data_IF_694055203531
#
_entry.id   IF_694055203531
#
_cell.length_a   1.000
_cell.length_b   1.000
_cell.length_c   1.000
_cell.angle_alpha   90.00
_cell.angle_beta   90.00
_cell.angle_gamma   90.00
#
_symmetry.space_group_name_H-M   'P 1'
#
loop_
_entity.id
_entity.type
_entity.pdbx_description
1 polymer ?
#
# COMPACT_ATOMS: atom_id res chain seq x y z
N UNK A 1 20.64 3.77 18.36
CA UNK A 1 20.68 2.54 17.53
C UNK A 1 22.06 2.16 17.45
N UNK A 2 22.98 2.57 17.26
CA UNK A 2 24.42 2.16 16.72
C UNK A 2 24.80 0.52 18.02
N UNK A 3 24.48 0.93 19.14
CA UNK A 3 24.53 -0.30 20.53
C UNK A 3 23.84 -1.05 20.14
N UNK A 4 22.76 -1.10 19.62
CA UNK A 4 21.74 -2.74 19.36
C UNK A 4 22.47 -3.07 18.18
N UNK A 5 22.48 -2.38 16.92
CA UNK A 5 22.92 -3.15 15.89
C UNK A 5 24.71 -3.81 15.84
N UNK A 6 25.50 -3.24 16.48
CA UNK A 6 26.90 -3.29 16.33
C UNK A 6 26.83 -4.65 17.41
N UNK A 7 25.94 -4.67 18.97
CA UNK A 7 26.45 -5.38 19.85
C UNK A 7 25.16 -5.93 20.17
N UNK A 8 24.32 -6.13 19.90
CA UNK A 8 23.06 -6.83 20.03
C UNK A 8 21.77 -6.46 21.34
N UNK A 9 20.36 -7.02 21.48
CA UNK A 9 19.73 -6.44 22.75
C UNK A 9 20.17 -7.01 23.92
N UNK A 10 21.22 -7.34 24.21
CA UNK A 10 21.51 -7.59 25.82
C UNK A 10 22.45 -6.48 26.01
N UNK A 11 23.40 -6.00 25.10
CA UNK A 11 24.00 -5.19 25.83
C UNK A 11 23.52 -3.62 25.31
N UNK A 12 22.26 -3.47 24.67
CA UNK A 12 21.48 -2.30 24.92
C UNK A 12 21.41 -2.28 25.90
N UNK A 13 20.31 -3.61 26.62
CA UNK A 13 19.67 -3.53 27.69
C UNK A 13 20.56 -3.03 29.16
N UNK A 14 21.66 -3.63 29.00
CA UNK A 14 22.76 -3.51 30.07
C UNK A 14 23.64 -2.11 29.77
N UNK A 15 23.47 -1.52 28.64
CA UNK A 15 23.96 -0.38 28.88
C UNK A 15 23.08 1.17 29.33
N UNK A 16 21.59 0.66 28.65
CA UNK A 16 20.40 1.53 29.31
C UNK A 16 20.26 1.15 30.86
N UNK A 17 20.39 0.24 31.69
CA UNK A 17 20.62 -0.09 33.16
C UNK A 17 21.54 0.83 33.75
N UNK A 18 23.23 0.59 32.93
CA UNK A 18 23.61 1.62 33.79
C UNK A 18 23.71 2.74 33.11
N UNK A 19 22.94 3.55 32.48
CA UNK A 19 22.74 4.99 32.44
C UNK A 19 21.73 5.12 33.14
N UNK A 20 20.86 4.06 33.69
CA UNK A 20 19.96 4.46 34.68
C UNK A 20 20.35 5.11 35.70
N UNK A 21 21.22 4.43 36.30
CA UNK A 21 21.72 4.66 37.46
C UNK A 21 23.21 5.38 37.74
N UNK A 22 23.93 5.45 36.22
CA UNK A 22 25.23 6.65 36.36
C UNK A 22 24.58 7.96 36.25
N UNK A 23 23.78 8.32 34.94
CA UNK A 23 23.39 9.39 34.38
C UNK A 23 22.35 9.24 33.72
N UNK A 24 20.76 9.61 34.36
CA UNK A 24 19.67 9.74 33.87
C UNK A 24 19.47 11.04 33.06
N UNK A 25 20.35 11.78 32.97
CA UNK A 25 20.33 13.05 32.01
C UNK A 25 20.94 12.91 30.59
N UNK A 26 21.96 12.45 30.43
CA UNK A 26 22.21 11.61 29.47
C UNK A 26 21.63 10.47 28.56
N UNK A 27 21.02 9.38 29.86
CA UNK A 27 19.82 8.75 29.07
C UNK A 27 18.70 9.35 28.57
N UNK A 28 18.04 10.45 28.83
CA UNK A 28 16.86 11.08 28.66
C UNK A 28 17.26 12.00 27.34
N UNK A 29 18.43 12.82 26.90
CA UNK A 29 19.24 12.80 25.75
C UNK A 29 19.20 12.37 25.16
N UNK A 30 19.42 10.47 24.86
CA UNK A 30 19.43 9.87 23.89
C UNK A 30 18.40 8.90 23.43
N UNK A 31 17.76 9.08 24.68
CA UNK A 31 15.89 8.47 24.00
C UNK A 31 15.48 9.35 23.49
N UNK A 32 15.72 11.04 23.26
CA UNK A 32 15.05 12.00 22.70
C UNK A 32 15.83 12.11 21.12
N UNK A 33 16.79 11.40 20.83
CA UNK A 33 17.56 11.78 19.81
C UNK A 33 16.17 11.09 18.02
N UNK A 34 16.36 12.32 17.64
CA UNK A 34 15.94 11.74 16.12
C UNK A 34 15.96 10.70 15.08
N UNK A 35 17.29 10.34 15.73
CA UNK A 35 17.39 9.04 14.62
C UNK A 35 17.10 7.56 15.57
N UNK A 36 17.16 7.88 16.26
CA UNK A 36 16.71 6.93 17.47
C UNK A 36 15.14 5.77 16.64
N UNK A 37 15.29 4.61 16.33
CA UNK A 37 14.56 3.53 15.46
C UNK A 37 13.18 2.82 16.72
N UNK A 38 11.94 2.99 15.44
CA UNK A 38 11.26 2.49 16.64
C UNK A 38 11.70 1.08 17.35
N UNK A 39 12.28 0.29 16.60
CA UNK A 39 12.84 -1.30 16.66
C UNK A 39 13.78 -0.99 18.36
N UNK A 40 14.32 -0.07 18.33
CA UNK A 40 15.20 0.18 19.73
C UNK A 40 14.23 0.75 20.71
N UNK A 41 13.37 1.53 20.43
CA UNK A 41 12.45 2.14 21.45
C UNK A 41 11.47 0.86 21.99
N UNK A 42 10.97 -0.26 21.23
CA UNK A 42 10.21 -0.85 20.91
C UNK A 42 10.94 -2.23 22.46
N UNK A 43 12.09 -2.19 21.92
CA UNK A 43 12.89 -3.36 22.44
C UNK A 43 13.01 -3.01 24.17
N UNK A 44 13.10 -1.39 24.79
CA UNK A 44 13.38 -0.67 26.06
C UNK A 44 11.98 -0.75 26.59
N UNK A 45 10.94 -0.56 25.96
CA UNK A 45 9.27 -0.47 26.24
C UNK A 45 9.44 -0.66 27.62
N UNK A 46 9.75 -1.79 28.33
CA UNK A 46 9.33 -2.70 29.43
C UNK A 46 10.38 -1.63 30.20
N UNK A 47 11.37 -1.47 30.27
CA UNK A 47 12.38 -0.86 30.73
C UNK A 47 12.34 0.88 31.48
N UNK A 48 11.55 1.11 30.28
CA UNK A 48 11.67 2.63 30.24
C UNK A 48 10.15 2.83 31.40
N UNK A 49 9.06 1.73 31.15
CA UNK A 49 8.33 1.57 31.94
C UNK A 49 7.92 1.64 33.41
N UNK A 50 9.16 0.49 33.72
CA UNK A 50 9.44 0.31 35.19
C UNK A 50 10.45 1.00 35.34
N UNK A 51 10.78 1.76 34.90
CA UNK A 51 12.10 3.10 35.49
C UNK A 51 11.49 4.71 35.53
N UNK A 52 9.72 4.72 35.10
CA UNK A 52 9.32 6.17 35.31
C UNK A 52 10.14 7.06 34.23
N UNK A 53 10.27 7.00 33.10
CA UNK A 53 11.21 7.56 31.86
C UNK A 53 10.05 8.23 30.91
N UNK A 54 8.76 7.29 30.68
CA UNK A 54 8.16 7.21 29.84
C UNK A 54 7.41 8.83 29.54
N UNK A 55 7.26 9.50 30.83
CA UNK A 55 7.26 11.00 30.60
C UNK A 55 7.59 11.88 30.36
N UNK A 56 8.65 11.53 30.14
CA UNK A 56 10.19 12.44 29.37
C UNK A 56 10.79 12.05 27.89
N UNK A 57 9.89 11.34 27.28
CA UNK A 57 9.87 11.23 26.15
C UNK A 57 9.23 12.32 25.20
N UNK A 58 10.11 12.61 24.03
CA UNK A 58 8.86 13.01 23.11
C UNK A 58 8.06 12.50 22.31
N UNK A 59 6.65 13.58 22.39
CA UNK A 59 5.48 13.06 22.15
C UNK A 59 4.70 12.01 21.03
N UNK A 60 5.79 11.96 19.95
CA UNK A 60 5.73 10.85 18.67
C UNK A 60 5.98 9.47 19.31
N UNK A 61 7.35 9.46 20.60
CA UNK A 61 7.27 8.45 20.87
C UNK A 61 6.86 7.67 21.62
N UNK A 62 5.97 8.52 22.76
CA UNK A 62 4.94 8.38 23.77
C UNK A 62 3.63 7.46 22.96
N UNK A 63 3.77 8.01 22.26
CA UNK A 63 2.03 7.94 21.52
C UNK A 63 2.67 6.52 20.28
N UNK A 64 3.73 6.77 19.98
CA UNK A 64 4.06 4.89 19.33
C UNK A 64 4.18 3.61 20.34
N UNK A 65 4.44 3.80 21.80
CA UNK A 65 4.84 3.04 22.40
C UNK A 65 3.26 2.57 22.63
N UNK A 66 2.43 3.46 23.33
CA UNK A 66 0.89 3.43 23.54
C UNK A 66 0.18 2.55 22.36
N UNK A 67 0.02 2.68 21.08
CA UNK A 67 -0.31 2.32 19.70
C UNK A 67 0.68 0.97 19.79
N UNK A 68 1.62 0.55 20.36
CA UNK A 68 2.44 -0.37 20.33
C UNK A 68 1.68 -1.71 21.20
N UNK A 69 1.27 -0.88 22.34
CA UNK A 69 1.00 -1.69 23.73
C UNK A 69 -0.50 -2.08 23.44
N UNK A 70 -1.25 -1.14 22.63
CA UNK A 70 -2.76 -1.31 22.42
C UNK A 70 -2.97 -2.30 21.18
N UNK A 71 -2.08 -2.34 20.15
CA UNK A 71 -2.20 -3.18 18.54
C UNK A 71 -1.55 -4.76 19.20
N UNK A 72 -0.74 -4.73 20.15
CA UNK A 72 -0.33 -5.91 20.69
C UNK A 72 -1.12 -7.05 21.38
N UNK A 73 -1.70 -6.17 22.73
CA UNK A 73 -2.84 -6.84 23.58
C UNK A 73 -4.11 -7.25 23.05
N UNK A 74 -4.61 -6.34 21.71
CA UNK A 74 -5.31 -6.69 20.85
C UNK A 74 -5.40 -8.20 19.98
N UNK A 75 -3.94 -8.57 19.94
CA UNK A 75 -3.70 -9.80 19.62
C UNK A 75 -4.00 -11.27 20.50
N UNK A 76 -3.74 -10.68 21.79
CA UNK A 76 -3.86 -11.83 22.79
C UNK A 76 -5.15 -12.18 22.94
N UNK A 77 -6.22 -11.09 23.29
CA UNK A 77 -7.53 -10.79 22.67
C UNK A 77 -8.20 -12.11 22.31
N UNK A 78 -7.86 -12.00 20.59
CA UNK A 78 -8.23 -12.64 19.45
C UNK A 78 -7.59 -14.15 19.56
N UNK A 79 -6.60 -14.31 19.81
CA UNK A 79 -5.82 -15.51 19.97
C UNK A 79 -6.16 -16.80 21.13
N UNK A 80 -7.64 -15.94 22.32
CA UNK A 80 -8.07 -16.77 23.53
C UNK A 80 -8.55 -17.56 22.07
N UNK A 81 -8.94 -19.38 22.99
CA UNK A 81 -9.44 -20.08 22.27
C UNK A 81 -11.17 -19.73 23.06
N UNK A 82 -12.19 -19.05 21.50
CA UNK A 82 -13.25 -18.47 21.50
C UNK A 82 -13.57 -19.81 20.79
N UNK A 83 -14.60 -20.88 21.29
CA UNK A 83 -15.19 -21.53 20.43
C UNK A 83 -16.12 -21.31 19.01
N UNK A 84 -15.68 -21.66 18.06
CA UNK A 84 -15.59 -21.32 16.42
C UNK A 84 -16.23 -20.34 15.97
N UNK A 85 -16.03 -19.47 15.86
CA UNK A 85 -16.26 -18.73 13.89
C UNK A 85 -15.01 -18.37 13.18
N UNK A 86 -15.65 -19.45 11.85
CA UNK A 86 -14.46 -19.09 10.84
C UNK A 86 -15.30 -17.58 10.14
N UNK A 87 -14.23 -16.63 10.09
CA UNK A 87 -14.46 -15.85 9.26
C UNK A 87 -13.54 -15.13 8.77
N UNK A 88 -12.70 -15.29 7.78
CA UNK A 88 -11.87 -13.88 7.03
C UNK A 88 -12.89 -12.64 7.04
N UNK A 89 -11.66 -11.94 7.54
CA UNK A 89 -11.72 -10.32 7.38
C UNK A 89 -12.19 -9.66 6.11
N UNK A 90 -13.86 -9.35 6.57
CA UNK A 90 -14.61 -8.81 5.41
C UNK A 90 -15.96 -8.33 6.44
N UNK A 91 -15.92 -6.76 6.16
CA UNK A 91 -17.07 -5.96 6.58
C UNK A 91 -17.34 -5.49 8.12
N UNK A 92 -16.85 -4.17 8.30
CA UNK A 92 -17.02 -4.18 9.27
C UNK A 92 -18.37 -2.71 8.98
N UNK A 93 -19.43 -3.38 9.39
CA UNK A 93 -20.66 -2.68 9.65
C UNK A 93 -20.95 -3.09 11.86
N UNK A 94 -21.36 -1.95 12.12
CA UNK A 94 -21.01 -2.19 13.78
C UNK A 94 -21.80 -3.42 14.43
N UNK A 95 -21.38 -3.49 15.59
CA UNK A 95 -21.69 -3.85 16.62
C UNK A 95 -21.41 -4.32 18.10
N UNK A 96 -21.97 -2.97 18.50
CA UNK A 96 -21.43 -3.64 19.92
C UNK A 96 -21.57 -4.54 20.80
N UNK A 97 -20.77 -4.99 21.26
CA UNK A 97 -20.83 -5.55 22.66
C UNK A 97 -19.82 -4.95 24.09
N UNK A 98 -21.09 -4.67 24.76
CA UNK A 98 -21.07 -3.90 26.50
C UNK A 98 -20.53 -5.51 27.42
N UNK A 99 -19.81 -5.44 27.89
CA UNK A 99 -19.32 -5.85 29.18
C UNK A 99 -18.36 -6.66 29.72
N UNK A 100 -17.63 -6.60 30.69
CA UNK A 100 -16.75 -6.88 31.97
C UNK A 100 -15.77 -6.19 32.35
N UNK A 101 -16.03 -5.96 33.60
CA UNK A 101 -15.16 -4.87 34.46
C UNK A 101 -13.75 -5.77 34.72
N UNK A 102 -12.70 -4.94 34.32
CA UNK A 102 -11.42 -5.10 35.40
C UNK A 102 -10.42 -3.73 35.74
N UNK A 103 -10.68 -3.74 36.68
CA UNK A 103 -9.59 -2.52 37.35
C UNK A 103 -8.41 -2.87 36.76
N UNK A 104 -7.74 -2.50 35.74
CA UNK A 104 -6.65 -1.47 35.43
C UNK A 104 -7.12 -0.48 34.22
N UNK A 105 -6.12 0.76 34.32
CA UNK A 105 -6.78 2.03 32.94
C UNK A 105 -7.01 1.32 31.92
N UNK A 106 -7.97 1.08 31.53
CA UNK A 106 -8.69 0.73 30.28
C UNK A 106 -7.92 1.08 29.27
N UNK A 107 -7.32 0.09 28.47
CA UNK A 107 -6.44 0.98 27.32
C UNK A 107 -7.40 1.54 26.31
N UNK A 108 -7.37 2.43 25.87
CA UNK A 108 -8.02 3.05 25.14
C UNK A 108 -8.57 2.39 23.70
N UNK A 109 -9.85 2.09 23.21
CA UNK A 109 -9.85 1.55 22.37
C UNK A 109 -9.30 2.14 20.94
N UNK A 110 -8.47 1.17 19.97
CA UNK A 110 -8.01 1.96 19.00
C UNK A 110 -8.46 2.47 18.33
N UNK A 111 -9.81 2.50 18.02
CA UNK A 111 -10.64 3.42 17.18
C UNK A 111 -10.54 4.87 17.52
N UNK A 112 -10.74 4.99 19.34
CA UNK A 112 -10.51 6.26 19.81
C UNK A 112 -8.57 7.26 19.54
N UNK A 113 -8.25 5.97 19.61
CA UNK A 113 -6.60 6.52 19.14
C UNK A 113 -5.92 6.85 18.36
N UNK A 114 -6.98 6.40 17.00
CA UNK A 114 -6.96 6.63 16.08
C UNK A 114 -7.31 7.98 15.37
N UNK A 115 -8.45 8.43 15.99
CA UNK A 115 -8.94 9.50 15.91
C UNK A 115 -8.39 10.58 16.58
N UNK A 116 -6.85 10.38 17.01
CA UNK A 116 -5.67 11.67 17.61
C UNK A 116 -5.19 12.05 16.25
N UNK A 117 -4.74 12.87 15.83
CA UNK A 117 -3.80 13.35 14.47
C UNK A 117 -2.64 13.53 14.95
N UNK A 118 -1.97 13.15 16.38
CA UNK A 118 -1.02 12.56 16.80
C UNK A 118 -0.43 11.19 16.32
N UNK A 119 -1.56 10.15 16.29
CA UNK A 119 -1.48 8.63 16.43
C UNK A 119 -1.06 8.49 14.49
N UNK A 120 -1.21 9.15 13.71
CA UNK A 120 -1.17 9.16 12.10
C UNK A 120 0.35 9.78 11.89
N UNK A 121 1.01 10.67 13.00
CA UNK A 121 2.33 10.71 13.26
C UNK A 121 3.40 9.56 13.71
N UNK A 122 2.64 9.22 14.72
CA UNK A 122 3.50 8.24 15.60
C UNK A 122 3.47 6.73 14.80
N UNK A 123 2.48 6.69 14.15
CA UNK A 123 2.38 5.31 13.22
C UNK A 123 2.81 5.79 12.10
N UNK A 124 3.24 6.72 11.42
CA UNK A 124 4.08 7.16 10.09
C UNK A 124 5.94 7.10 10.97
N UNK A 125 6.10 7.32 11.99
CA UNK A 125 7.22 7.25 12.38
C UNK A 125 7.58 5.79 13.16
N UNK A 126 6.63 4.78 13.37
CA UNK A 126 6.72 3.57 13.55
C UNK A 126 6.91 2.62 11.93
N UNK A 127 6.56 3.08 11.18
CA UNK A 127 6.45 2.05 9.86
C UNK A 127 7.93 2.51 9.52
N UNK A 128 8.44 3.81 9.18
CA UNK A 128 9.50 4.66 8.64
C UNK A 128 10.78 3.72 9.25
N UNK A 129 10.55 3.64 10.44
CA UNK A 129 11.94 3.33 11.07
C UNK A 129 11.65 1.80 11.96
N UNK A 130 10.43 0.63 12.33
CA UNK A 130 10.21 0.00 12.84
C UNK A 130 10.84 -1.14 11.92
N UNK A 131 10.80 -1.24 10.71
CA UNK A 131 10.53 -2.34 9.46
C UNK A 131 12.59 -2.49 10.11
N UNK A 132 13.11 -3.94 10.58
CA UNK A 132 14.10 -3.89 11.26
C UNK A 132 14.42 -5.58 10.81
N UNK A 133 15.34 -6.11 10.14
CA UNK A 133 15.45 -7.37 9.83
C UNK A 133 16.38 -8.28 11.08
N UNK A 134 17.01 -7.45 12.50
CA UNK A 134 17.61 -7.67 13.72
C UNK A 134 16.36 -8.03 14.64
N UNK A 135 14.75 -7.71 14.66
CA UNK A 135 14.38 -7.89 15.10
C UNK A 135 13.37 -9.14 15.14
N UNK A 136 12.98 -9.83 16.33
CA UNK A 136 12.38 -11.32 16.69
C UNK A 136 11.30 -11.47 15.01
N UNK A 137 11.06 -12.46 14.54
CA UNK A 137 10.39 -13.08 13.99
C UNK A 137 8.75 -12.97 14.93
N UNK A 138 7.89 -13.12 14.09
CA UNK A 138 6.51 -12.93 14.80
C UNK A 138 5.65 -12.26 14.99
N UNK A 139 5.90 -11.68 16.91
CA UNK A 139 5.28 -10.62 17.20
C UNK A 139 5.47 -9.42 16.66
N UNK A 140 6.69 -8.95 16.65
CA UNK A 140 7.06 -7.59 16.36
C UNK A 140 6.67 -7.13 15.00
N UNK A 141 6.98 -8.63 13.80
CA UNK A 141 6.63 -8.50 12.42
C UNK A 141 5.12 -8.24 12.07
N UNK A 142 4.13 -8.73 13.00
CA UNK A 142 3.10 -8.84 13.14
C UNK A 142 2.11 -7.44 13.40
N UNK A 143 2.97 -6.71 14.53
CA UNK A 143 2.78 -5.56 14.81
C UNK A 143 3.07 -4.52 13.77
N UNK A 144 4.13 -4.79 13.19
CA UNK A 144 4.68 -3.75 12.47
C UNK A 144 3.80 -3.93 10.82
N UNK A 145 3.66 -5.05 10.87
CA UNK A 145 2.30 -5.07 9.71
C UNK A 145 0.99 -4.65 9.71
N UNK A 146 0.44 -4.69 10.71
CA UNK A 146 -1.08 -3.69 11.54
C UNK A 146 -0.64 -2.32 11.45
N UNK A 147 0.56 -2.02 12.12
CA UNK A 147 0.71 -0.55 11.68
C UNK A 147 0.52 -0.12 10.46
N UNK A 148 1.67 -0.97 9.48
CA UNK A 148 1.63 -0.33 8.39
C UNK A 148 0.09 -0.31 7.48
N UNK A 149 -0.56 -1.29 8.04
CA UNK A 149 -2.11 -1.24 7.28
C UNK A 149 -2.77 -0.49 7.84
N UNK A 150 -2.87 0.01 9.05
CA UNK A 150 -4.04 0.83 9.68
C UNK A 150 -3.49 2.30 9.20
N UNK A 151 -2.01 2.80 9.11
CA UNK A 151 -1.61 4.14 8.72
C UNK A 151 -1.78 4.03 6.64
N UNK A 152 -2.11 3.07 6.24
CA UNK A 152 -2.14 3.10 4.57
C UNK A 152 -3.54 2.84 4.09
N UNK A 153 -4.59 2.33 4.77
CA UNK A 153 -5.52 1.60 4.19
C UNK A 153 -7.00 2.56 5.09
N UNK A 154 -6.28 2.63 6.33
CA UNK A 154 -7.37 3.52 7.33
C UNK A 154 -7.11 4.68 7.60
N UNK A 155 -5.82 5.45 7.66
CA UNK A 155 -5.77 7.04 8.19
C UNK A 155 -5.20 7.31 6.56
N UNK A 156 -5.16 6.15 5.71
CA UNK A 156 -4.96 6.75 3.90
C UNK A 156 -3.91 7.74 4.14
N UNK A 157 -2.92 7.53 5.16
CA UNK A 157 -1.79 8.41 4.86
C UNK A 157 -0.16 7.46 3.36
N UNK A 158 -0.14 8.16 2.52
CA UNK A 158 0.53 7.68 1.43
C UNK A 158 1.63 8.04 1.79
N UNK A 159 2.48 8.95 2.34
CA UNK A 159 3.54 9.14 2.24
C UNK A 159 5.02 8.21 2.56
N UNK A 160 4.01 6.82 3.47
CA UNK A 160 5.58 5.96 3.77
C UNK A 160 5.32 4.88 2.43
N UNK A 161 4.52 5.22 1.50
CA UNK A 161 4.93 4.58 0.04
C UNK A 161 6.49 4.13 -0.19
N UNK A 162 6.70 5.10 -0.47
CA UNK A 162 8.30 4.83 -1.35
C UNK A 162 8.88 3.37 0.64
N UNK A 163 8.99 3.84 2.02
CA UNK A 163 9.41 2.72 2.50
C UNK A 163 8.98 1.53 2.26
N UNK A 164 7.76 1.54 2.50
CA UNK A 164 6.54 0.46 2.13
C UNK A 164 7.13 -0.52 1.56
N UNK A 165 7.18 0.11 -0.35
CA UNK A 165 8.03 -0.38 -1.28
C UNK A 165 9.46 -1.11 -1.07
N UNK A 166 10.41 -0.68 -0.25
CA UNK A 166 11.86 -1.06 0.10
C UNK A 166 11.79 -2.03 0.78
N UNK A 167 11.04 -1.92 1.72
CA UNK A 167 10.49 -3.00 2.40
C UNK A 167 10.24 -4.55 2.28
N UNK A 168 8.72 -4.03 0.91
CA UNK A 168 8.81 -5.12 0.34
C UNK A 168 9.55 -6.19 -0.65
N UNK A 169 10.38 -5.53 -1.09
CA UNK A 169 11.78 -5.71 -2.03
C UNK A 169 12.34 -6.58 -0.84
N UNK A 170 13.12 -6.15 -0.03
CA UNK A 170 14.09 -6.26 0.87
C UNK A 170 13.37 -7.92 1.64
N UNK A 171 12.53 -7.80 1.98
CA UNK A 171 12.04 -8.94 2.27
C UNK A 171 11.58 -9.86 1.58
N UNK A 172 11.12 -9.67 0.36
CA UNK A 172 11.22 -11.05 -0.57
C UNK A 172 12.60 -11.38 -0.71
N UNK A 173 13.53 -10.40 -0.98
CA UNK A 173 15.15 -10.84 -1.04
C UNK A 173 15.19 -11.84 0.10
N UNK A 174 14.91 -11.62 1.16
CA UNK A 174 15.36 -12.42 2.57
C UNK A 174 14.71 -13.99 2.45
N UNK A 175 13.64 -14.39 1.38
CA UNK A 175 12.63 -15.06 1.35
C UNK A 175 11.85 -14.98 2.24
N UNK A 176 11.48 -14.00 2.88
CA UNK A 176 10.07 -13.86 3.87
C UNK A 176 9.10 -13.55 3.67
N UNK A 177 8.19 -13.48 4.26
CA UNK A 177 6.54 -13.58 3.55
C UNK A 177 6.35 -11.64 3.79
N UNK A 178 5.49 -11.78 2.74
CA UNK A 178 5.53 -9.89 2.11
C UNK A 178 3.48 -9.81 1.77
N UNK A 179 3.02 -11.15 1.74
CA UNK A 179 1.91 -11.11 1.15
C UNK A 179 0.61 -9.96 2.19
N UNK A 180 1.04 -9.63 3.27
CA UNK A 180 0.11 -8.64 4.02
C UNK A 180 0.76 -7.42 3.29
N UNK A 181 1.54 -6.83 3.48
CA UNK A 181 2.37 -5.74 3.01
C UNK A 181 1.76 -5.07 1.56
N UNK A 182 2.37 -6.21 0.97
CA UNK A 182 1.78 -6.13 -0.65
C UNK A 182 0.32 -5.59 -0.52
N UNK A 183 -0.26 -6.42 0.20
CA UNK A 183 -1.56 -6.12 0.11
C UNK A 183 -2.07 -4.59 0.52
N UNK A 184 -1.40 -4.23 1.86
CA UNK A 184 -1.53 -3.01 2.33
C UNK A 184 -1.21 -1.96 1.40
N UNK A 185 -0.27 -2.39 0.87
CA UNK A 185 0.15 -1.36 -0.25
C UNK A 185 -0.49 -1.11 -1.91
N UNK A 186 -1.47 -2.20 -1.90
CA UNK A 186 -2.18 -1.91 -3.06
C UNK A 186 -3.81 -1.23 -2.82
N UNK A 187 -4.00 -1.62 -1.27
CA UNK A 187 -5.17 -1.00 -0.84
C UNK A 187 -5.16 0.39 -0.38
N UNK A 188 -3.23 1.35 0.04
CA UNK A 188 -3.63 2.64 -0.23
C UNK A 188 -4.38 3.30 -1.71
N UNK A 189 -4.66 2.65 -2.71
CA UNK A 189 -5.22 2.96 -4.09
C UNK A 189 -4.78 4.34 -4.22
N UNK A 190 -3.39 4.42 -4.30
CA UNK A 190 -2.38 5.12 -4.94
C UNK A 190 -2.14 4.64 -6.13
N UNK A 191 -2.25 5.57 -7.43
CA UNK A 191 -1.85 4.83 -8.65
C UNK A 191 0.09 5.14 -9.12
N UNK A 192 0.05 6.52 -8.27
CA UNK A 192 1.44 6.85 -8.63
C UNK A 192 2.37 5.66 -7.79
N UNK A 193 1.78 5.16 -6.88
CA UNK A 193 3.01 3.84 -5.79
C UNK A 193 3.25 3.04 -7.15
N UNK A 194 3.10 3.03 -8.60
CA UNK A 194 3.44 1.64 -9.34
C UNK A 194 4.99 2.13 -10.18
N UNK A 195 4.98 3.39 -9.97
CA UNK A 195 6.44 4.11 -10.34
C UNK A 195 6.74 3.31 -8.99
N UNK A 196 6.99 3.40 -7.78
CA UNK A 196 7.76 2.39 -7.25
C UNK A 196 8.29 0.76 -7.35
N UNK A 197 6.77 -0.18 -8.15
CA UNK A 197 7.28 -0.65 -8.39
C UNK A 197 8.17 -1.22 -9.49
N UNK A 198 7.34 -0.11 -10.45
CA UNK A 198 8.16 -0.18 -11.79
C UNK A 198 9.91 -0.18 -11.73
N UNK A 199 10.30 1.02 -10.79
CA UNK A 199 11.81 1.11 -10.32
C UNK A 199 12.59 -0.18 -10.68
N UNK A 200 11.75 -1.06 -9.67
CA UNK A 200 12.40 -2.24 -9.56
C UNK A 200 12.80 -3.84 -10.28
N UNK A 201 12.30 -3.34 -11.68
CA UNK A 201 12.66 -3.87 -13.05
C UNK A 201 14.21 -3.45 -13.41
N UNK A 202 14.40 -2.95 -12.89
CA UNK A 202 16.08 -2.29 -13.14
C UNK A 202 17.09 -2.70 -11.99
N UNK A 203 16.70 -3.28 -11.17
CA UNK A 203 17.31 -3.61 -9.52
C UNK A 203 18.16 -5.03 -10.34
N UNK A 204 19.46 -5.20 -9.86
CA UNK A 204 20.45 -5.97 -9.95
C UNK A 204 20.30 -6.98 -9.68
N UNK A 205 19.47 -6.99 -8.31
CA UNK A 205 18.96 -8.45 -8.00
C UNK A 205 17.73 -9.05 -8.94
N UNK A 206 17.73 -10.23 -9.42
CA UNK A 206 16.93 -10.78 -10.28
C UNK A 206 15.83 -10.63 -9.14
N UNK A 207 15.66 -11.27 -8.03
CA UNK A 207 14.34 -11.62 -7.30
C UNK A 207 13.41 -10.60 -7.06
N UNK A 208 14.47 -9.01 -6.98
CA UNK A 208 13.15 -7.93 -7.85
C UNK A 208 12.90 -7.54 -8.82
N UNK A 209 13.56 -7.76 -9.76
CA UNK A 209 12.86 -7.71 -10.75
C UNK A 209 11.44 -8.77 -11.26
N UNK A 210 11.86 -9.80 -10.77
CA UNK A 210 10.92 -10.86 -10.81
C UNK A 210 9.87 -10.61 -10.01
N UNK A 211 9.72 -9.71 -8.69
CA UNK A 211 8.61 -9.70 -8.09
C UNK A 211 8.11 -8.50 -8.60
N UNK A 212 9.06 -7.49 -9.75
CA UNK A 212 8.43 -6.48 -9.38
C UNK A 212 6.68 -6.40 -11.05
N UNK A 213 8.01 -7.23 -11.97
CA UNK A 213 7.21 -8.43 -12.83
C UNK A 213 5.55 -9.07 -12.51
N UNK A 214 5.83 -9.65 -11.24
CA UNK A 214 4.55 -10.56 -11.23
C UNK A 214 3.22 -9.40 -10.50
N UNK A 215 3.83 -8.27 -9.80
CA UNK A 215 3.20 -7.45 -9.35
C UNK A 215 2.19 -6.35 -10.62
N UNK A 216 3.10 -6.00 -11.52
CA UNK A 216 3.07 -5.06 -12.70
C UNK A 216 2.48 -6.29 -14.11
N UNK A 217 1.89 -7.08 -13.91
CA UNK A 217 1.15 -8.40 -14.47
C UNK A 217 0.56 -7.93 -16.23
N UNK A 218 -0.53 -6.88 -14.83
CA UNK A 218 -1.48 -6.44 -15.46
C UNK A 218 -0.98 -5.19 -16.95
N UNK A 219 0.01 -5.22 -16.69
CA UNK A 219 0.99 -4.55 -18.55
C UNK A 219 1.37 -5.13 -19.29
N UNK A 220 1.26 -5.16 -20.44
CA UNK A 220 1.64 -6.02 -21.86
C UNK A 220 2.85 -5.61 -21.29
N UNK A 221 3.63 -6.96 -21.78
CA UNK A 221 5.13 -7.04 -22.23
C UNK A 221 5.95 -7.51 -20.68
N UNK A 222 5.10 -6.73 -19.80
CA UNK A 222 5.71 -7.65 -18.45
C UNK A 222 6.32 -8.65 -18.15
N UNK A 223 6.02 -9.58 -19.44
CA UNK A 223 6.27 -11.00 -18.68
C UNK A 223 7.02 -11.69 -19.47
N UNK A 224 7.81 -10.56 -20.36
CA UNK A 224 8.76 -11.30 -21.43
C UNK A 224 10.26 -11.46 -20.54
N UNK A 225 10.85 -12.18 -20.55
CA UNK A 225 12.03 -12.56 -19.25
C UNK A 225 13.17 -12.82 -20.09
N UNK A 226 13.02 -12.58 -21.46
CA UNK A 226 14.19 -11.98 -21.88
C UNK A 226 14.66 -10.65 -22.28
N UNK A 227 13.78 -9.88 -22.07
CA UNK A 227 13.87 -8.15 -22.48
C UNK A 227 14.71 -7.94 -21.32
N UNK A 228 15.76 -6.73 -21.84
CA UNK A 228 16.83 -6.45 -20.78
C UNK A 228 15.72 -5.24 -19.72
N UNK A 229 15.79 -5.40 -18.08
CA UNK A 229 15.41 -4.71 -16.68
C UNK A 229 14.79 -3.17 -17.56
N UNK A 230 16.05 -2.77 -18.08
CA UNK A 230 15.84 -0.78 -18.62
C UNK A 230 14.59 -1.21 -19.40
N UNK A 231 15.08 -1.87 -20.67
CA UNK A 231 14.13 -2.00 -21.45
C UNK A 231 12.57 -2.15 -21.63
N UNK A 232 12.79 -3.06 -20.26
CA UNK A 232 11.02 -3.23 -19.61
C UNK A 232 10.63 -2.25 -18.66
N UNK A 233 11.49 -1.16 -18.09
CA UNK A 233 11.31 -0.16 -16.97
C UNK A 233 10.68 1.02 -18.16
N UNK A 234 11.77 1.56 -19.15
CA UNK A 234 11.01 2.39 -20.02
C UNK A 234 9.95 1.91 -20.86
N UNK A 235 9.49 1.09 -21.18
CA UNK A 235 8.17 0.29 -22.27
C UNK A 235 6.57 0.43 -20.58
N UNK A 236 7.35 0.14 -19.81
CA UNK A 236 6.09 0.28 -18.25
C UNK A 236 5.93 1.69 -18.45
N UNK A 237 6.74 2.81 -18.54
CA UNK A 237 6.60 3.89 -18.08
C UNK A 237 5.81 4.83 -19.02
N UNK A 238 6.57 4.37 -20.14
CA UNK A 238 5.74 4.64 -21.54
C UNK A 238 3.99 4.63 -21.51
N UNK A 239 4.04 3.11 -21.04
CA UNK A 239 2.68 2.55 -21.33
C UNK A 239 1.73 3.33 -20.12
N UNK A 240 2.57 3.15 -18.72
CA UNK A 240 1.77 4.31 -17.74
C UNK A 240 1.49 6.02 -17.54
N UNK A 241 3.04 6.35 -18.91
CA UNK A 241 2.33 7.88 -18.70
C UNK A 241 0.94 7.80 -19.80
N UNK A 242 0.96 7.17 -20.23
CA UNK A 242 -0.73 7.02 -21.25
C UNK A 242 -2.05 6.56 -20.39
N UNK A 243 -1.43 5.54 -20.15
CA UNK A 243 -2.98 4.16 -19.11
C UNK A 243 -2.83 5.13 -17.94
N UNK A 244 -2.28 6.27 -16.94
CA UNK A 244 -2.68 6.40 -15.57
C UNK A 244 -3.99 6.99 -15.01
N UNK A 245 -4.93 7.46 -15.69
CA UNK A 245 -6.10 8.33 -15.59
C UNK A 245 -6.87 7.01 -15.37
N UNK A 246 -6.71 5.92 -16.48
CA UNK A 246 -7.61 4.96 -16.62
C UNK A 246 -7.25 3.79 -15.81
N UNK A 247 -6.57 3.90 -14.79
CA UNK A 247 -5.70 2.71 -14.00
C UNK A 247 -7.05 2.16 -12.84
N UNK A 248 -7.34 1.31 -12.36
CA UNK A 248 -8.05 1.05 -11.05
C UNK A 248 -7.66 -0.01 -10.14
N UNK A 249 -7.90 0.02 -9.17
CA UNK A 249 -7.53 -1.49 -8.48
C UNK A 249 -8.59 -2.24 -8.76
N UNK A 250 -8.31 -3.71 -8.47
CA UNK A 250 -9.20 -4.75 -8.97
C UNK A 250 -9.96 -5.57 -7.26
N UNK A 251 -8.64 -4.92 -6.32
CA UNK A 251 -9.36 -5.68 -4.99
C UNK A 251 -8.86 -7.15 -4.99
N UNK A 252 -7.93 -7.68 -6.16
CA UNK A 252 -7.43 -8.82 -5.85
C UNK A 252 -6.00 -8.82 -4.81
N UNK A 253 -6.06 -9.84 -4.19
CA UNK A 253 -4.23 -10.10 -3.13
C UNK A 253 -3.64 -11.37 -3.60
N UNK A 254 -2.87 -11.57 -2.84
CA UNK A 254 -1.67 -12.89 -3.04
C UNK A 254 -2.48 -13.48 -1.81
N UNK A 255 -3.39 -13.48 -1.03
CA UNK A 255 -4.44 -13.89 0.03
C UNK A 255 -5.86 -15.08 -0.64
N UNK A 256 -5.97 -14.61 -1.50
CA UNK A 256 -7.11 -14.80 -2.28
C UNK A 256 -6.65 -15.90 -3.63
N UNK A 257 -5.63 -16.02 -4.31
CA UNK A 257 -4.84 -16.22 -5.60
C UNK A 257 -3.48 -15.98 -5.97
N UNK A 258 -3.22 -17.11 -6.51
CA UNK A 258 -1.47 -17.50 -6.72
C UNK A 258 -0.92 -16.17 -7.48
N UNK A 259 -1.73 -15.94 -8.53
CA UNK A 259 -1.40 -14.69 -9.63
C UNK A 259 -2.54 -13.40 -9.22
N UNK A 260 -2.44 -12.93 -8.20
CA UNK A 260 -3.60 -11.56 -8.23
C UNK A 260 -3.07 -10.80 -9.43
N UNK A 261 -3.93 -10.11 -9.84
CA UNK A 261 -4.22 -8.59 -10.77
C UNK A 261 -4.54 -7.30 -10.21
N UNK A 262 -3.78 -7.18 -9.62
CA UNK A 262 -3.79 -6.01 -8.86
C UNK A 262 -4.49 -4.69 -9.20
N UNK A 263 -4.19 -4.62 -10.70
CA UNK A 263 -4.77 -3.42 -11.58
C UNK A 263 -5.06 -3.55 -12.72
N UNK A 264 -6.08 -2.67 -13.09
CA UNK A 264 -6.43 -2.94 -14.66
C UNK A 264 -6.67 -1.68 -15.30
N UNK A 265 -6.97 -1.67 -16.11
CA UNK A 265 -7.55 -0.45 -17.20
C UNK A 265 -9.12 -0.42 -17.31
N UNK A 266 -9.77 0.74 -17.41
CA UNK A 266 -11.19 0.69 -17.79
C UNK A 266 -11.26 1.00 -19.31
N UNK A 267 -11.62 -0.03 -19.70
CA UNK A 267 -12.13 0.50 -21.16
C UNK A 267 -12.94 1.46 -21.75
N UNK A 268 -13.74 1.85 -20.36
CA UNK A 268 -14.54 2.85 -20.46
C UNK A 268 -13.76 3.92 -20.80
N UNK A 269 -13.19 4.54 -19.68
CA UNK A 269 -12.02 5.72 -19.04
C UNK A 269 -11.29 6.08 -20.41
N UNK A 270 -11.21 5.33 -21.37
CA UNK A 270 -10.39 4.74 -22.55
C UNK A 270 -11.01 5.05 -23.58
N UNK A 271 -12.33 4.42 -23.83
CA UNK A 271 -12.94 4.74 -24.72
C UNK A 271 -13.49 6.20 -24.57
N UNK A 272 -13.96 7.21 -23.28
CA UNK A 272 -14.25 8.30 -23.19
C UNK A 272 -13.05 9.33 -23.04
N UNK A 273 -11.60 9.08 -23.07
CA UNK A 273 -10.39 9.56 -22.60
C UNK A 273 -11.03 10.62 -21.41
N UNK A 274 -11.33 10.18 -20.45
CA UNK A 274 -11.86 10.41 -19.01
C UNK A 274 -11.61 9.92 -18.25
N UNK A 275 -10.36 10.47 -16.94
CA UNK A 275 -10.14 9.72 -15.53
C UNK A 275 -11.01 9.30 -15.02
N UNK A 276 -10.72 7.70 -14.63
CA UNK A 276 -11.52 6.90 -13.88
C UNK A 276 -11.20 7.09 -11.97
N UNK A 277 -12.59 6.10 -11.64
CA UNK A 277 -12.67 6.64 -9.95
C UNK A 277 -11.31 5.20 -10.25
N UNK A 278 -10.47 5.27 -8.57
CA UNK A 278 -9.16 4.83 -8.77
C UNK A 278 -9.98 3.45 -7.97
N UNK A 279 -11.27 3.47 -7.29
CA UNK A 279 -11.83 2.29 -6.79
C UNK A 279 -12.49 1.88 -7.45
N UNK A 280 -13.67 2.23 -8.03
CA UNK A 280 -13.90 1.74 -8.85
C UNK A 280 -14.15 1.39 -10.70
N UNK A 281 -13.29 1.80 -11.04
CA UNK A 281 -12.98 1.62 -12.41
C UNK A 281 -13.74 2.32 -13.65
N UNK A 282 -14.60 3.20 -12.64
CA UNK A 282 -15.81 4.04 -13.68
C UNK A 282 -15.55 5.52 -13.58
N UNK A 283 -15.47 6.32 -15.06
CA UNK A 283 -15.72 7.15 -15.28
C UNK A 283 -16.07 8.36 -14.58
N UNK A 284 -16.18 9.73 -14.03
CA UNK A 284 -17.56 10.55 -13.37
C UNK A 284 -18.04 11.07 -14.49
N UNK A 285 -19.08 10.97 -15.01
CA UNK A 285 -20.01 11.36 -15.47
C UNK A 285 -21.21 11.51 -15.81
N UNK A 286 -22.19 12.94 -16.17
CA UNK A 286 -23.17 13.56 -15.17
C UNK A 286 -24.00 12.84 -16.01
N UNK A 287 -25.45 12.22 -14.92
CA UNK A 287 -26.54 11.20 -15.55
C UNK A 287 -27.32 11.94 -16.70
N UNK A 288 -27.38 11.17 -17.77
CA UNK A 288 -28.26 11.24 -18.55
C UNK A 288 -27.65 12.42 -19.66
N UNK A 289 -26.94 12.67 -19.77
CA UNK A 289 -26.02 13.48 -20.85
C UNK A 289 -25.70 12.80 -21.86
N UNK A 290 -25.29 13.16 -22.98
CA UNK A 290 -25.08 12.69 -24.36
C UNK A 290 -23.79 11.41 -24.17
N UNK A 291 -22.74 11.55 -22.95
CA UNK A 291 -21.55 10.79 -23.05
C UNK A 291 -22.06 9.62 -21.77
N UNK A 292 -23.74 9.67 -20.84
CA UNK A 292 -23.70 8.03 -20.70
C UNK A 292 -24.65 7.90 -21.50
N UNK A 293 -25.53 8.16 -22.68
CA UNK A 293 -25.82 7.31 -23.70
C UNK A 293 -24.65 6.26 -24.52
N UNK A 294 -23.73 7.53 -24.66
CA UNK A 294 -22.54 6.87 -25.12
C UNK A 294 -21.86 5.40 -24.76
N UNK A 295 -21.72 6.14 -23.31
CA UNK A 295 -21.30 4.85 -22.81
C UNK A 295 -22.22 3.43 -22.49
N UNK A 296 -23.46 3.84 -22.63
CA UNK A 296 -24.73 2.68 -22.44
C UNK A 296 -24.55 1.93 -24.28
N UNK A 297 -24.08 2.56 -24.97
CA UNK A 297 -24.21 1.89 -26.21
C UNK A 297 -22.59 1.03 -26.60
N UNK A 298 -21.78 1.72 -26.12
CA UNK A 298 -20.76 1.01 -25.72
C UNK A 298 -20.38 0.02 -24.55
N UNK A 299 -21.22 0.06 -23.86
CA UNK A 299 -21.42 -1.41 -23.12
C UNK A 299 -21.90 -2.06 -23.49
N UNK A 300 -22.56 -2.21 -24.48
CA UNK A 300 -23.39 -3.24 -25.63
C UNK A 300 -22.38 -3.94 -26.23
N UNK A 301 -20.88 -4.09 -26.66
CA UNK A 301 -20.19 -3.48 -27.19
C UNK A 301 -19.33 -5.77 -27.09
N UNK A 302 -19.18 -6.40 -27.47
CA UNK A 302 -17.89 -7.41 -27.28
C UNK A 302 -17.35 -6.99 -26.65
N UNK A 303 -16.23 -7.77 -26.37
CA UNK A 303 -14.71 -7.54 -25.67
C UNK A 303 -13.82 -7.16 -26.29
N UNK A 304 -13.66 -7.49 -27.63
CA UNK A 304 -12.76 -7.22 -28.62
C UNK A 304 -13.08 -5.43 -29.62
N UNK A 305 -14.49 -5.81 -29.46
CA UNK A 305 -14.70 -4.81 -30.44
C UNK A 305 -14.61 -3.33 -28.75
N UNK A 306 -14.81 -3.69 -27.62
CA UNK A 306 -14.44 -2.59 -26.79
C UNK A 306 -12.97 -2.22 -26.35
N UNK A 307 -12.44 -3.27 -26.56
CA UNK A 307 -10.58 -3.15 -26.50
C UNK A 307 -10.23 -2.35 -28.44
N UNK A 308 -10.71 -2.38 -28.94
CA UNK A 308 -10.71 -2.24 -30.26
C UNK A 308 -10.96 -0.90 -30.16
N UNK A 309 -11.93 -0.13 -30.17
CA UNK A 309 -12.74 1.22 -30.21
C UNK A 309 -11.97 2.54 -28.56
N UNK A 310 -11.76 1.49 -27.50
CA UNK A 310 -10.72 2.26 -26.29
C UNK A 310 -9.00 2.51 -26.61
N UNK A 311 -9.06 1.43 -27.63
CA UNK A 311 -6.99 1.59 -27.91
C UNK A 311 -7.27 3.23 -29.24
N UNK A 312 -8.16 3.01 -30.20
CA UNK A 312 -8.46 3.94 -31.37
C UNK A 312 -8.74 5.35 -30.85
N UNK A 313 -9.72 5.52 -29.62
CA UNK A 313 -10.38 6.68 -28.97
C UNK A 313 -9.36 6.97 -28.39
N UNK A 314 -8.32 6.01 -27.69
CA UNK A 314 -7.44 7.49 -26.84
C UNK A 314 -6.17 7.37 -27.68
N UNK A 315 -5.71 6.78 -28.92
CA UNK A 315 -4.57 7.39 -29.89
C UNK A 315 -5.14 8.09 -30.68
N UNK A 316 -6.20 8.39 -30.71
CA UNK A 316 -7.14 9.94 -31.74
C UNK A 316 -6.76 10.80 -30.63
N UNK A 317 -7.18 10.79 -29.29
CA UNK A 317 -7.46 11.90 -28.28
C UNK A 317 -5.82 12.55 -28.76
N UNK A 318 -4.95 11.57 -28.05
CA UNK A 318 -3.72 12.20 -27.56
C UNK A 318 -3.09 12.53 -29.15
N UNK A 319 -3.47 11.78 -30.04
CA UNK A 319 -2.88 12.43 -31.59
C UNK A 319 -3.19 13.88 -31.66
N UNK A 320 -4.45 14.28 -32.02
CA UNK A 320 -5.45 15.03 -32.76
C UNK A 320 -6.60 15.44 -31.85
N UNK A 321 -7.07 16.03 -30.52
CA UNK A 321 -7.81 16.04 -29.63
C UNK A 321 -9.48 16.64 -30.49
N UNK A 322 -9.01 17.37 -31.39
CA UNK A 322 -10.29 18.09 -32.67
C UNK A 322 -10.72 16.96 -33.29
N UNK A 323 -10.74 16.06 -34.01
CA UNK A 323 -10.37 14.97 -34.52
C UNK A 323 -11.00 13.79 -33.65
N UNK A 324 -10.87 13.48 -32.70
CA UNK A 324 -11.42 13.00 -31.51
C UNK A 324 -12.74 13.30 -31.35
N UNK A 325 -12.89 14.62 -30.90
CA UNK A 325 -14.16 15.33 -30.77
C UNK A 325 -15.26 14.97 -32.03
N UNK A 326 -14.68 15.07 -32.86
CA UNK A 326 -15.68 14.71 -34.27
C UNK A 326 -16.29 13.24 -33.82
N UNK A 327 -14.84 12.34 -34.41
CA UNK A 327 -15.02 10.92 -34.11
C UNK A 327 -15.90 10.19 -33.15
N UNK A 328 -15.70 10.55 -31.55
CA UNK A 328 -16.55 10.13 -30.94
C UNK A 328 -18.08 10.91 -30.94
N UNK A 329 -18.55 11.06 -31.73
CA UNK A 329 -19.96 11.73 -31.96
C UNK A 329 -20.61 10.73 -33.16
N UNK A 330 -19.70 10.20 -34.36
CA UNK A 330 -20.40 9.32 -35.03
C UNK A 330 -21.16 7.73 -34.43
N UNK A 331 -22.06 7.05 -35.07
CA UNK A 331 -22.99 6.14 -34.44
C UNK A 331 -21.57 5.04 -34.26
N UNK A 332 -21.73 4.29 -33.47
CA UNK A 332 -20.80 3.18 -33.10
C UNK A 332 -20.19 2.33 -34.34
N UNK A 333 -21.50 1.78 -35.36
CA UNK A 333 -21.29 1.30 -36.70
C UNK A 333 -20.05 2.22 -37.31
N UNK A 334 -19.77 3.19 -37.99
CA UNK A 334 -18.95 3.66 -38.17
C UNK A 334 -17.81 4.25 -37.55
N UNK A 335 -17.87 4.18 -36.32
CA UNK A 335 -16.97 4.11 -34.92
C UNK A 335 -15.60 3.19 -35.29
N UNK A 336 -16.71 1.93 -35.66
CA UNK A 336 -15.98 0.47 -35.79
C UNK A 336 -15.16 0.55 -37.27
N UNK A 337 -15.81 0.74 -37.74
CA UNK A 337 -15.71 0.80 -39.40
C UNK A 337 -14.37 1.53 -39.90
N UNK A 338 -14.27 2.80 -39.01
CA UNK A 338 -13.28 3.92 -39.42
C UNK A 338 -12.01 3.47 -38.27
N UNK A 339 -12.19 2.46 -36.89
CA UNK A 339 -11.23 1.81 -36.25
C UNK A 339 -10.57 1.16 -37.04
N UNK A 340 -10.95 -0.32 -37.84
CA UNK A 340 -10.70 -0.89 -38.75
C UNK A 340 -9.89 -0.43 -39.52
N UNK A 341 -10.15 0.23 -40.41
CA UNK A 341 -9.34 1.38 -41.56
C UNK A 341 -7.83 1.94 -41.00
N UNK A 342 -8.36 2.21 -39.72
CA UNK A 342 -7.02 3.12 -39.43
C UNK A 342 -6.11 1.60 -38.65
N UNK A 343 -6.17 0.63 -38.27
CA UNK A 343 -5.42 -0.74 -37.78
C UNK A 343 -5.02 -1.16 -39.49
N UNK A 344 -6.08 -1.05 -40.28
CA UNK A 344 -5.34 -1.84 -41.67
C UNK A 344 -4.27 -0.68 -42.61
N UNK A 345 -4.78 0.03 -42.48
CA UNK A 345 -3.95 1.37 -43.02
C UNK A 345 -2.16 1.48 -42.37
N UNK A 346 -1.66 0.53 -41.29
CA UNK A 346 -0.61 0.51 -40.18
C UNK A 346 0.07 -0.46 -40.33
N UNK A 347 0.18 -0.79 -41.40
CA UNK A 347 1.32 -2.35 -42.26
C UNK A 347 2.27 -2.09 -42.96
#
# INVERSE_FOLDING_TARGET
DNIRISSGPEILRSYFSELLHTNRNNLAELLSDRHLRFSTLYMLKSDIKGSGLRDSLPAVYKQALELSEALSEAETADTAPSRRRSSTFGRYAGTRLSGRNRAGKKAKPVDEMLADPSSAQALGWIVRTGWDGDMPEEHYERLMERCTALLLVLLKDRSVLPDVADVIFERHRQGKLVHNLVWAFFEAHDRESLYLIAQRLCSPDRRDAALARKLLCFIPGTDDVSADGHSQYFSVLEWLSVNMPYIHFTGESMQMCPKPVFCAVSHEGRYLCTQVSADSGKPEIPSGGPEAERLERFRRLDGSQKRLLADVSCALFMQDKRRWESWIRLPLGEQLESALSMLGGSG
#
